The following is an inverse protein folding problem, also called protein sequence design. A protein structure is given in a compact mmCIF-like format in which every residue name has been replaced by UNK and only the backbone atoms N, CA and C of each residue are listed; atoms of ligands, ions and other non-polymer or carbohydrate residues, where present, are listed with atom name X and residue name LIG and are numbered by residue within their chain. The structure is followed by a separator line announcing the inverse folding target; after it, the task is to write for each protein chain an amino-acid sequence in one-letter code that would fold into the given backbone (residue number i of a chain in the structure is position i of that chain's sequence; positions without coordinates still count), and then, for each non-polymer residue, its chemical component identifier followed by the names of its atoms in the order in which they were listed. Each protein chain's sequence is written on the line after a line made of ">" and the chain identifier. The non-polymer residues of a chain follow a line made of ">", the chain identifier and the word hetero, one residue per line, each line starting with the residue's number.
data_IF_419024714601
#
_entry.id   IF_419024714601
#
_cell.length_a   1.000
_cell.length_b   1.000
_cell.length_c   1.000
_cell.angle_alpha   90.00
_cell.angle_beta   90.00
_cell.angle_gamma   90.00
#
_symmetry.space_group_name_H-M   'P 1'
#
loop_
_entity.id
_entity.type
_entity.pdbx_description
1 polymer ?
#
# COMPACT_ATOMS: atom_id res chain seq x y z
N UNK A 1 6.40 -5.75 -19.75
CA UNK A 1 5.23 -5.61 -18.68
C UNK A 1 5.56 -6.02 -17.64
N UNK A 2 5.18 -5.26 -16.42
CA UNK A 2 5.39 -5.45 -15.24
C UNK A 2 4.32 -5.85 -14.31
N UNK A 3 4.40 -6.88 -13.62
CA UNK A 3 3.29 -7.30 -12.67
C UNK A 3 3.27 -7.79 -11.63
N UNK A 4 2.71 -7.80 -10.82
CA UNK A 4 2.47 -7.22 -9.20
C UNK A 4 1.53 -7.82 -8.44
N UNK A 5 1.08 -8.35 -7.48
CA UNK A 5 0.33 -8.77 -6.58
C UNK A 5 0.03 -7.53 -5.69
N UNK A 6 -1.49 -7.56 -5.49
CA UNK A 6 -1.83 -6.78 -4.04
C UNK A 6 -2.87 -7.69 -3.31
N UNK A 7 -2.40 -7.78 -1.74
CA UNK A 7 -3.03 -8.73 -1.01
C UNK A 7 -3.12 -7.95 0.45
N UNK A 8 -4.09 -8.91 1.54
CA UNK A 8 -4.32 -8.72 2.96
C UNK A 8 -2.91 -9.98 3.48
N UNK A 9 -2.29 -9.94 4.14
CA UNK A 9 -1.36 -10.70 4.85
C UNK A 9 -2.87 -11.33 6.21
N UNK A 10 -2.58 -12.38 6.30
CA UNK A 10 -3.53 -12.63 7.68
C UNK A 10 -2.34 -13.88 8.19
N UNK A 11 -2.82 -14.82 9.21
CA UNK A 11 -2.63 -15.42 10.18
C UNK A 11 -2.92 -16.62 9.39
N UNK A 12 -4.29 -16.62 8.74
CA UNK A 12 -4.88 -17.92 8.20
C UNK A 12 -4.44 -17.83 6.55
N UNK A 13 -3.71 -17.10 6.22
CA UNK A 13 -2.88 -16.86 4.89
C UNK A 13 -1.69 -17.29 4.98
N UNK A 14 -1.06 -17.34 3.42
CA UNK A 14 0.20 -17.55 3.11
C UNK A 14 1.34 -16.85 3.85
N UNK A 15 2.43 -17.16 4.97
CA UNK A 15 3.13 -16.49 5.54
C UNK A 15 3.80 -15.50 5.22
N UNK A 16 4.23 -14.17 5.08
CA UNK A 16 4.96 -13.41 4.68
C UNK A 16 6.50 -14.15 3.89
N UNK A 17 6.89 -14.61 4.32
CA UNK A 17 8.40 -15.04 4.13
C UNK A 17 8.19 -16.15 2.92
N UNK A 18 7.59 -17.04 2.92
CA UNK A 18 7.15 -18.27 1.79
C UNK A 18 6.64 -17.18 0.77
N UNK A 19 5.45 -16.39 0.87
CA UNK A 19 4.79 -15.36 -0.40
C UNK A 19 6.11 -14.27 -0.73
N UNK A 20 6.81 -14.01 -0.18
CA UNK A 20 8.07 -13.39 -0.82
C UNK A 20 8.56 -14.25 -1.73
N UNK A 21 9.50 -15.06 -1.23
CA UNK A 21 9.76 -16.69 -2.14
C UNK A 21 8.80 -16.77 -3.35
N UNK A 22 7.42 -16.96 -3.36
CA UNK A 22 6.73 -17.52 -4.44
C UNK A 22 6.86 -16.17 -5.45
N UNK A 23 7.23 -15.33 -4.96
CA UNK A 23 6.88 -14.11 -5.99
C UNK A 23 7.91 -13.84 -6.84
N UNK A 24 8.83 -14.27 -6.52
CA UNK A 24 10.23 -13.94 -7.08
C UNK A 24 10.84 -15.52 -7.86
N UNK A 25 10.03 -16.48 -7.23
CA UNK A 25 10.26 -18.17 -8.22
C UNK A 25 8.85 -17.75 -9.41
N UNK A 26 8.31 -16.90 -9.41
CA UNK A 26 7.19 -16.49 -10.35
C UNK A 26 7.72 -15.33 -11.17
N UNK A 27 8.49 -14.49 -11.19
CA UNK A 27 8.81 -13.41 -12.01
C UNK A 27 7.88 -12.97 -11.34
N UNK A 28 7.33 -12.59 -10.72
CA UNK A 28 6.93 -10.97 -10.58
C UNK A 28 7.57 -9.97 -10.03
N UNK A 29 7.40 -8.77 -10.49
CA UNK A 29 7.94 -7.48 -10.13
C UNK A 29 7.59 -6.92 -8.83
N UNK A 30 6.60 -6.87 -8.29
CA UNK A 30 6.51 -6.00 -6.77
C UNK A 30 5.19 -6.78 -6.33
N UNK A 31 5.14 -6.64 -4.87
CA UNK A 31 4.46 -6.66 -3.79
C UNK A 31 3.83 -5.65 -3.48
N UNK A 32 1.90 -5.63 -2.88
CA UNK A 32 1.86 -4.43 -2.03
C UNK A 32 0.61 -4.89 -1.08
N UNK A 33 1.09 -4.92 0.41
CA UNK A 33 0.04 -5.29 1.10
C UNK A 33 -0.74 -4.20 2.13
N UNK A 34 -1.43 -4.59 1.73
CA UNK A 34 -2.55 -3.61 2.54
C UNK A 34 -2.95 -3.63 4.54
N UNK A 35 -3.50 -2.68 4.63
CA UNK A 35 -3.19 -2.02 5.98
C UNK A 35 -4.68 -2.02 7.08
N UNK A 36 -5.02 -2.67 8.03
CA UNK A 36 -6.24 -3.08 8.68
C UNK A 36 -5.73 -2.49 9.73
N UNK A 37 -5.66 -1.45 10.29
CA UNK A 37 -5.09 -1.63 12.05
C UNK A 37 -5.60 -1.20 13.26
N UNK A 38 -6.79 -0.49 12.87
CA UNK A 38 -8.32 -0.37 13.78
C UNK A 38 -9.35 -0.41 13.15
N UNK A 39 -9.90 -1.69 13.84
CA UNK A 39 -11.37 -1.77 13.71
C UNK A 39 -12.44 -1.30 14.73
N UNK A 40 -13.08 -0.69 14.63
CA UNK A 40 -14.06 -0.40 15.48
C UNK A 40 -14.51 -1.49 16.46
N UNK A 41 -14.78 -1.68 17.93
CA UNK A 41 -15.10 -2.80 18.68
C UNK A 41 -16.89 -2.57 18.43
N UNK A 42 -17.03 -1.67 18.42
CA UNK A 42 -18.73 -1.58 18.47
C UNK A 42 -18.96 -0.73 16.98
N UNK A 43 -19.87 -1.61 15.96
CA UNK A 43 -20.02 -1.14 14.44
C UNK A 43 -21.61 -0.90 14.20
N UNK A 44 -21.89 0.56 14.57
CA UNK A 44 -23.30 1.45 14.44
C UNK A 44 -23.46 1.49 12.87
N UNK A 45 -22.40 1.17 12.04
CA UNK A 45 -22.42 1.22 10.99
C UNK A 45 -22.66 -0.45 9.80
N UNK A 46 -23.44 -0.36 9.30
CA UNK A 46 -23.06 -1.68 7.93
C UNK A 46 -21.43 -1.48 7.44
N UNK A 47 -20.67 -3.09 6.96
CA UNK A 47 -19.82 -2.74 5.89
C UNK A 47 -20.33 -2.26 4.35
N UNK A 48 -19.01 -1.77 4.01
CA UNK A 48 -19.82 -0.58 2.48
C UNK A 48 -20.35 -1.74 1.25
N UNK A 49 -20.11 -2.90 1.81
CA UNK A 49 -21.09 -3.63 1.20
C UNK A 49 -22.27 -4.66 1.43
N UNK A 50 -22.68 -3.99 2.96
CA UNK A 50 -23.67 -4.34 3.84
C UNK A 50 -23.02 -5.64 4.63
N UNK A 51 -24.10 -6.12 5.38
CA UNK A 51 -23.56 -6.85 6.03
C UNK A 51 -22.57 -7.01 7.33
N UNK A 52 -22.10 -7.73 7.83
CA UNK A 52 -20.50 -8.07 8.88
C UNK A 52 -19.25 -7.63 8.12
N UNK A 53 -18.17 -7.05 8.89
CA UNK A 53 -17.00 -7.02 8.80
C UNK A 53 -16.44 -8.39 8.45
N UNK A 54 -15.53 -8.94 7.16
CA UNK A 54 -14.92 -10.00 6.68
C UNK A 54 -14.03 -10.34 7.88
N UNK A 55 -13.57 -11.40 8.40
CA UNK A 55 -12.79 -12.06 9.04
C UNK A 55 -11.18 -11.73 9.03
N UNK A 56 -10.74 -11.89 7.61
CA UNK A 56 -9.54 -10.80 7.24
C UNK A 56 -9.20 -9.80 7.82
N UNK A 57 -9.91 -8.68 7.98
CA UNK A 57 -10.01 -7.44 8.40
C UNK A 57 -9.21 -7.15 10.02
N UNK A 58 -9.97 -8.03 10.94
CA UNK A 58 -9.24 -8.16 12.46
C UNK A 58 -8.25 -8.77 12.29
N UNK A 59 -7.93 -9.64 11.27
CA UNK A 59 -6.87 -10.82 11.26
C UNK A 59 -5.26 -10.31 10.75
N UNK A 60 -5.27 -8.63 10.00
CA UNK A 60 -4.71 -7.90 8.99
C UNK A 60 -3.61 -8.33 10.22
N UNK A 61 -1.85 -8.56 9.18
CA UNK A 61 -0.82 -8.53 9.89
C UNK A 61 -0.22 -6.75 9.73
N UNK A 62 0.79 -6.32 10.50
CA UNK A 62 1.13 -5.10 10.50
C UNK A 62 2.37 -5.38 9.29
N UNK A 63 1.65 -4.01 8.07
CA UNK A 63 2.81 -3.99 6.94
C UNK A 63 3.74 -4.05 6.78
N UNK A 64 4.46 -2.97 8.05
CA UNK A 64 6.03 -2.74 7.79
C UNK A 64 6.31 -4.25 8.65
N UNK A 65 6.15 -5.14 9.81
CA UNK A 65 6.66 -6.00 9.88
C UNK A 65 6.33 -7.62 8.45
N UNK A 66 5.18 -7.71 8.33
CA UNK A 66 5.39 -8.40 7.15
C UNK A 66 5.75 -7.93 5.97
N UNK A 67 6.48 -6.28 5.74
CA UNK A 67 7.04 -6.13 3.99
C UNK A 67 8.47 -6.61 4.89
N UNK A 68 9.01 -6.19 6.08
CA UNK A 68 10.47 -6.54 6.23
C UNK A 68 10.74 -8.00 6.63
N UNK A 69 9.74 -8.60 7.08
CA UNK A 69 10.27 -9.91 7.03
C UNK A 69 10.51 -10.63 5.67
N UNK A 70 9.68 -10.31 4.45
CA UNK A 70 9.65 -10.32 3.14
C UNK A 70 11.45 -9.80 2.54
N UNK A 71 11.53 -8.90 3.08
CA UNK A 71 12.62 -8.05 2.34
C UNK A 71 13.66 -8.32 2.92
N UNK A 72 13.75 -9.07 3.83
CA UNK A 72 15.01 -10.01 4.54
C UNK A 72 15.34 -11.31 3.59
N UNK A 73 14.78 -11.89 3.19
CA UNK A 73 14.67 -13.05 2.24
C UNK A 73 14.28 -12.99 0.71
N UNK A 74 14.49 -11.44 0.12
CA UNK A 74 14.12 -11.45 -1.08
C UNK A 74 15.37 -10.27 -1.62
N UNK A 75 15.31 -10.22 -2.83
CA UNK A 75 16.59 -9.50 -3.85
C UNK A 75 15.73 -8.51 -4.80
N UNK A 76 15.04 -9.02 -5.35
CA UNK A 76 14.32 -8.46 -6.73
C UNK A 76 13.03 -7.94 -6.68
N UNK A 77 12.35 -8.38 -5.56
CA UNK A 77 10.71 -7.63 -5.75
C UNK A 77 10.36 -6.42 -5.16
N UNK A 78 9.68 -6.00 -5.71
CA UNK A 78 9.58 -4.35 -5.44
C UNK A 78 8.54 -4.70 -4.21
N UNK A 79 8.73 -4.03 -2.64
CA UNK A 79 8.00 -4.21 -2.00
C UNK A 79 6.95 -2.85 -1.47
N UNK A 80 5.85 -3.15 -1.24
CA UNK A 80 5.47 -1.62 -0.70
C UNK A 80 3.92 -1.76 0.20
N UNK A 81 3.23 -0.63 0.46
CA UNK A 81 2.17 -0.88 0.86
C UNK A 81 1.00 -0.31 -0.22
N UNK A 82 -0.64 -1.18 -0.11
CA UNK A 82 -1.49 -0.58 -1.13
C UNK A 82 -2.13 -0.47 0.04
N UNK A 83 -2.55 0.78 1.31
CA UNK A 83 -2.09 1.77 1.34
C UNK A 83 -1.29 1.68 2.69
N UNK A 84 -0.35 2.73 3.03
CA UNK A 84 -0.22 2.79 4.62
C UNK A 84 -1.50 4.31 5.22
N UNK A 85 -1.45 3.43 6.31
CA UNK A 85 -2.86 4.38 6.82
C UNK A 85 -1.98 5.41 7.66
N UNK A 86 -1.08 6.53 7.12
CA UNK A 86 -0.49 6.69 8.35
C UNK A 86 -0.49 7.76 9.24
N UNK A 87 -2.11 8.46 9.00
CA UNK A 87 -3.04 9.48 10.25
C UNK A 87 -3.33 8.49 11.68
N UNK A 88 -3.14 7.44 11.16
CA UNK A 88 -3.64 6.00 12.35
C UNK A 88 -2.78 5.62 13.22
N UNK A 89 -1.31 5.74 12.97
CA UNK A 89 0.02 5.30 13.45
C UNK A 89 0.66 6.30 14.38
N UNK A 90 1.32 5.79 15.08
CA UNK A 90 2.15 6.33 16.44
C UNK A 90 3.35 6.90 15.62
N UNK A 91 3.34 8.36 15.24
CA UNK A 91 4.75 8.79 14.09
C UNK A 91 6.07 8.13 14.83
N UNK A 92 6.20 7.67 15.95
CA UNK A 92 7.98 7.53 16.46
C UNK A 92 7.44 5.52 16.27
N UNK A 93 6.68 5.19 16.37
CA UNK A 93 6.32 3.63 16.20
C UNK A 93 6.56 3.58 14.53
N UNK A 94 6.19 4.47 13.77
CA UNK A 94 5.80 4.92 11.99
C UNK A 94 7.44 4.43 11.91
N UNK A 95 8.12 5.68 12.32
CA UNK A 95 9.89 5.64 11.91
C UNK A 95 10.53 4.52 12.22
N UNK A 96 10.26 3.49 13.46
CA UNK A 96 11.40 2.51 13.75
C UNK A 96 12.96 3.40 14.59
N UNK A 97 13.53 2.34 15.10
CA UNK A 97 14.81 3.80 15.07
C UNK A 97 15.61 3.60 13.66
N UNK A 98 15.50 4.51 13.16
CA UNK A 98 16.15 5.18 12.03
C UNK A 98 16.95 3.84 11.41
N UNK A 99 16.22 3.16 10.29
CA UNK A 99 17.25 2.70 9.06
C UNK A 99 18.10 4.06 8.82
N UNK A 100 19.63 4.29 8.86
CA UNK A 100 20.02 4.64 7.82
C UNK A 100 19.60 5.00 6.67
N UNK A 101 19.41 6.50 5.97
CA UNK A 101 18.83 6.14 4.64
C UNK A 101 20.89 6.15 4.44
N UNK A 102 20.80 5.49 3.03
CA UNK A 102 21.89 4.96 2.86
C UNK A 102 22.24 6.09 1.63
N UNK A 103 22.25 7.36 2.56
CA UNK A 103 22.65 8.53 1.21
C UNK A 103 24.19 8.69 0.84
N UNK A 104 24.25 7.59 0.51
CA UNK A 104 26.38 7.05 0.99
C UNK A 104 26.30 6.33 -0.32
N UNK A 105 26.33 5.77 -1.24
CA UNK A 105 26.88 5.31 -2.49
C UNK A 105 26.35 5.84 -3.68
N UNK A 106 26.22 7.10 -3.94
CA UNK A 106 26.62 7.41 -5.47
C UNK A 106 28.27 7.39 -5.85
N UNK A 107 29.00 6.05 -6.30
CA UNK A 107 29.75 5.79 -6.46
C UNK A 107 29.93 6.63 -8.04
N UNK A 108 30.97 7.26 -8.14
CA UNK A 108 31.29 8.25 -8.87
C UNK A 108 31.95 6.85 -10.07
N UNK A 109 30.83 6.45 -11.12
CA UNK A 109 30.90 5.55 -11.97
C UNK A 109 30.65 5.88 -13.44
N UNK A 110 31.25 6.26 -13.71
CA UNK A 110 31.50 6.82 -15.65
C UNK A 110 30.79 5.61 -16.56
N UNK A 111 29.23 5.95 -16.91
CA UNK A 111 29.57 4.27 -17.75
C UNK A 111 29.58 5.12 -19.37
N UNK A 112 30.52 4.77 -20.02
CA UNK A 112 30.89 5.25 -21.17
C UNK A 112 29.53 5.04 -22.17
N UNK A 113 29.10 6.16 -22.72
CA UNK A 113 28.34 5.84 -23.70
C UNK A 113 28.75 5.18 -24.99
N UNK A 114 28.28 4.79 -26.11
CA UNK A 114 27.46 5.84 -27.35
C UNK A 114 26.43 6.10 -27.52
N UNK A 115 25.86 6.78 -27.84
CA UNK A 115 24.56 7.17 -28.47
C UNK A 115 23.02 6.53 -28.14
N UNK A 116 22.43 7.22 -27.63
CA UNK A 116 21.20 7.31 -27.29
C UNK A 116 20.56 8.59 -26.89
N UNK A 117 19.97 9.28 -27.41
CA UNK A 117 19.56 10.70 -26.96
C UNK A 117 18.87 10.69 -26.07
N UNK A 118 19.47 11.88 -25.60
CA UNK A 118 18.64 12.21 -24.13
C UNK A 118 17.30 12.33 -23.75
N UNK A 119 16.91 11.71 -23.16
CA UNK A 119 15.69 12.70 -22.05
C UNK A 119 15.59 12.63 -20.97
N UNK A 120 15.78 14.23 -20.61
CA UNK A 120 16.06 15.06 -19.08
C UNK A 120 14.74 14.53 -18.61
N UNK A 121 14.56 13.98 -17.42
CA UNK A 121 13.43 13.55 -16.10
C UNK A 121 12.93 15.09 -16.65
N UNK A 122 11.54 15.00 -16.46
CA UNK A 122 10.87 16.46 -16.47
C UNK A 122 10.11 16.55 -15.29
N UNK A 123 10.38 18.04 -14.83
CA UNK A 123 10.01 17.82 -13.33
C UNK A 123 8.42 18.14 -13.35
N UNK A 124 7.57 17.29 -12.23
CA UNK A 124 6.47 17.22 -12.26
C UNK A 124 5.99 18.93 -11.61
N UNK A 125 5.72 19.89 -12.65
CA UNK A 125 5.10 20.94 -12.64
C UNK A 125 3.62 20.92 -13.37
N UNK A 126 2.44 21.56 -11.84
CA UNK A 126 1.17 21.65 -12.12
C UNK A 126 0.52 21.46 -13.56
N UNK A 127 0.47 19.91 -13.95
CA UNK A 127 -0.98 19.76 -14.53
C UNK A 127 -2.13 19.78 -13.58
N UNK A 128 -2.78 20.71 -13.75
CA UNK A 128 -4.42 21.76 -14.07
C UNK A 128 -4.81 20.92 -14.69
N UNK A 129 -5.86 19.49 -14.39
CA UNK A 129 -6.51 18.83 -15.39
C UNK A 129 -8.00 19.91 -15.19
N UNK A 130 -9.13 19.68 -16.35
CA UNK A 130 -10.13 20.32 -16.60
C UNK A 130 -11.42 19.59 -15.46
N UNK A 131 -11.83 20.83 -14.91
CA UNK A 131 -12.77 20.78 -14.20
C UNK A 131 -13.59 20.03 -14.42
N UNK A 132 -13.83 18.55 -13.62
CA UNK A 132 -15.17 17.78 -13.62
C UNK A 132 -16.28 19.06 -13.16
N UNK A 133 -17.68 18.84 -13.62
CA UNK A 133 -18.14 19.32 -13.57
C UNK A 133 -19.51 18.49 -11.62
N UNK A 134 -20.11 19.30 -11.46
CA UNK A 134 -20.18 18.76 -10.11
C UNK A 134 -21.21 17.71 -9.93
N UNK A 135 -21.05 16.37 -9.78
CA UNK A 135 -22.09 15.66 -9.69
C UNK A 135 -23.42 16.06 -8.82
N UNK A 136 -24.30 15.91 -9.42
CA UNK A 136 -25.66 16.27 -8.79
C UNK A 136 -25.61 15.65 -7.23
N UNK A 137 -26.66 15.71 -6.24
CA UNK A 137 -26.49 15.00 -5.02
C UNK A 137 -27.09 13.50 -5.21
N UNK A 138 -26.99 12.75 -5.37
CA UNK A 138 -27.52 11.68 -4.88
C UNK A 138 -28.98 11.89 -3.98
N UNK A 139 -29.86 11.48 -4.50
CA UNK A 139 -31.61 12.14 -3.72
C UNK A 139 -31.44 11.20 -2.81
N UNK A 140 -31.09 11.32 -1.49
CA UNK A 140 -31.55 10.23 -0.30
C UNK A 140 -32.67 10.03 -0.43
N UNK A 141 -33.28 8.92 -0.30
CA UNK A 141 -34.41 8.49 0.30
C UNK A 141 -34.70 9.07 1.39
N UNK A 142 -35.38 9.54 2.13
CA UNK A 142 -36.55 10.06 3.38
C UNK A 142 -36.35 8.76 4.84
N UNK A 143 -35.22 9.36 5.34
CA UNK A 143 -35.35 8.33 6.53
C UNK A 143 -36.78 8.65 7.29
N UNK A 144 -37.26 7.14 7.72
CA UNK A 144 -38.37 6.89 8.60
C UNK A 144 -37.96 7.76 9.35
N UNK A 145 -38.64 8.47 9.94
CA UNK A 145 -38.40 9.20 11.25
C UNK A 145 -38.88 8.43 12.83
N UNK A 146 -37.55 8.85 13.40
CA UNK A 146 -38.19 7.81 14.65
C UNK A 146 -39.29 8.75 15.63
N UNK A 147 -40.61 7.95 15.53
CA UNK A 147 -41.60 8.28 16.48
C UNK A 147 -40.85 8.27 18.32
N UNK A 148 -41.59 8.99 19.12
CA UNK A 148 -40.55 9.85 20.28
C UNK A 148 -40.26 8.66 21.08
#
# INVERSE_FOLDING_TARGET
>A
MKFGISTLTTDEGIRPVPLGRALEERSFDSLFVAEHAHVPVDRRTPCPGGGELPRMYYRTLGPFVALSAIAATTERVLLGTGIALVPQRDPITRTGPALPSDDGRAGDGEVPGPTGRGRRPVPLSRARGPSRPPQAPAEKDPEPRCRP
#
